data_IF_304396181307
#
_entry.id   IF_304396181307
#
_cell.length_a   1.000
_cell.length_b   1.000
_cell.length_c   1.000
_cell.angle_alpha   90.00
_cell.angle_beta   90.00
_cell.angle_gamma   90.00
#
_symmetry.space_group_name_H-M   'P 1'
#
loop_
_entity.id
_entity.type
_entity.pdbx_description
1 polymer ?
#
# COMPACT_ATOMS: atom_id res chain seq x y z
N UNK A 1 41.17 -63.42 -59.35
CA UNK A 1 40.53 -63.19 -57.89
C UNK A 1 40.90 -61.66 -57.77
N UNK A 2 40.44 -60.86 -58.81
CA UNK A 2 40.93 -59.22 -58.33
C UNK A 2 40.06 -58.37 -58.28
N UNK A 3 39.14 -58.43 -58.97
CA UNK A 3 38.11 -57.21 -59.55
C UNK A 3 37.04 -57.15 -58.31
N UNK A 4 37.20 -57.90 -57.54
CA UNK A 4 35.83 -57.35 -56.40
C UNK A 4 36.64 -57.22 -54.83
N UNK A 5 37.79 -57.28 -54.72
CA UNK A 5 38.23 -56.44 -53.65
C UNK A 5 38.11 -54.87 -53.65
N UNK A 6 38.70 -54.23 -55.15
CA UNK A 6 38.28 -53.00 -55.42
C UNK A 6 37.01 -52.06 -55.31
N UNK A 7 36.02 -53.01 -55.30
CA UNK A 7 34.85 -52.41 -55.31
C UNK A 7 34.23 -52.54 -53.78
N UNK A 8 34.65 -52.83 -52.61
CA UNK A 8 34.53 -53.57 -51.74
C UNK A 8 35.16 -52.36 -50.80
N UNK A 9 36.57 -51.85 -51.41
CA UNK A 9 37.34 -50.58 -50.74
C UNK A 9 36.86 -49.22 -50.93
N UNK A 10 36.05 -49.46 -52.58
CA UNK A 10 35.38 -47.94 -52.74
C UNK A 10 34.15 -47.73 -51.97
N UNK A 11 33.23 -48.68 -51.78
CA UNK A 11 32.20 -48.44 -50.80
C UNK A 11 32.08 -47.84 -49.92
N UNK A 12 33.50 -48.94 -49.00
CA UNK A 12 33.41 -48.17 -47.47
C UNK A 12 34.30 -47.35 -47.14
N UNK A 13 35.03 -46.56 -48.26
CA UNK A 13 35.12 -44.61 -48.30
C UNK A 13 34.29 -44.17 -48.63
N UNK A 14 33.36 -44.31 -49.62
CA UNK A 14 32.43 -43.51 -49.61
C UNK A 14 31.31 -43.75 -48.41
N UNK A 15 31.38 -44.68 -48.11
CA UNK A 15 30.32 -44.75 -46.39
C UNK A 15 30.66 -43.78 -45.40
N UNK A 16 31.80 -43.68 -45.15
CA UNK A 16 32.82 -42.90 -43.79
C UNK A 16 32.78 -42.30 -44.20
N UNK A 17 32.80 -41.33 -45.55
CA UNK A 17 33.23 -39.69 -45.85
C UNK A 17 31.45 -39.59 -46.23
N UNK A 18 30.11 -40.28 -45.59
CA UNK A 18 28.95 -39.81 -45.92
C UNK A 18 28.40 -39.52 -44.35
N UNK A 19 28.81 -40.85 -43.33
CA UNK A 19 28.88 -40.43 -42.21
C UNK A 19 29.61 -39.49 -41.61
N UNK A 20 30.77 -39.02 -41.83
CA UNK A 20 31.91 -37.94 -40.82
C UNK A 20 30.83 -36.45 -41.68
N UNK A 21 30.30 -36.26 -42.50
CA UNK A 21 29.50 -35.46 -43.37
C UNK A 21 28.50 -35.17 -42.55
N UNK A 22 27.55 -36.16 -42.08
CA UNK A 22 26.52 -36.04 -41.27
C UNK A 22 26.89 -35.73 -39.81
N UNK A 23 27.68 -36.33 -38.89
CA UNK A 23 28.32 -36.00 -37.43
C UNK A 23 28.92 -34.43 -37.74
N UNK A 24 29.64 -33.75 -38.64
CA UNK A 24 30.18 -32.85 -38.86
C UNK A 24 28.69 -31.76 -38.78
N UNK A 25 27.54 -31.77 -39.62
CA UNK A 25 26.11 -31.51 -39.40
C UNK A 25 25.77 -31.28 -38.56
N UNK A 26 26.03 -32.67 -37.49
CA UNK A 26 25.07 -32.64 -36.84
C UNK A 26 25.62 -31.74 -35.14
N UNK A 27 27.39 -32.06 -35.27
CA UNK A 27 27.90 -31.36 -34.10
C UNK A 27 27.64 -29.66 -34.54
N UNK A 28 27.41 -29.24 -36.25
CA UNK A 28 28.05 -27.61 -36.31
C UNK A 28 26.19 -27.32 -35.62
N UNK A 29 25.15 -27.91 -36.06
CA UNK A 29 23.84 -27.90 -35.87
C UNK A 29 23.59 -27.79 -34.37
N UNK A 30 24.02 -28.55 -33.40
CA UNK A 30 24.23 -28.63 -31.92
C UNK A 30 25.08 -27.56 -31.55
N UNK A 31 25.99 -27.15 -32.09
CA UNK A 31 26.74 -25.86 -31.60
C UNK A 31 25.85 -24.32 -31.99
N UNK A 32 25.56 -24.57 -33.14
CA UNK A 32 24.36 -23.41 -33.99
C UNK A 32 23.43 -23.12 -32.47
N UNK A 33 22.90 -24.10 -32.28
CA UNK A 33 22.26 -24.07 -31.68
C UNK A 33 22.00 -23.89 -29.99
N UNK A 34 23.29 -24.37 -29.35
CA UNK A 34 23.81 -23.60 -28.12
C UNK A 34 24.07 -22.01 -28.49
N UNK A 35 24.97 -21.58 -29.23
CA UNK A 35 25.47 -20.38 -29.27
C UNK A 35 24.01 -19.53 -29.36
N UNK A 36 23.13 -19.91 -30.13
CA UNK A 36 21.75 -19.32 -30.26
C UNK A 36 21.09 -19.02 -28.81
N UNK A 37 21.06 -20.33 -28.07
CA UNK A 37 20.31 -20.32 -26.55
C UNK A 37 21.52 -19.24 -25.57
N UNK A 38 22.48 -19.40 -26.01
CA UNK A 38 23.59 -18.09 -25.22
C UNK A 38 23.34 -16.57 -25.12
N UNK A 39 22.98 -16.73 -26.85
CA UNK A 39 22.39 -15.02 -27.05
C UNK A 39 21.69 -14.74 -26.00
N UNK A 40 20.15 -15.55 -26.52
CA UNK A 40 18.87 -15.69 -25.75
C UNK A 40 18.83 -15.17 -24.17
N UNK A 41 19.78 -16.21 -23.78
CA UNK A 41 20.16 -16.02 -22.00
C UNK A 41 20.68 -14.59 -21.79
N UNK A 42 21.74 -14.21 -23.13
CA UNK A 42 22.19 -12.73 -22.28
C UNK A 42 20.93 -11.50 -22.63
N UNK A 43 20.67 -11.48 -23.87
CA UNK A 43 19.40 -10.59 -24.10
C UNK A 43 18.26 -10.69 -23.07
N UNK A 44 17.80 -11.87 -21.50
CA UNK A 44 17.14 -11.66 -21.05
C UNK A 44 17.58 -11.55 -19.73
N UNK A 45 19.17 -11.55 -19.50
CA UNK A 45 19.77 -11.25 -18.22
C UNK A 45 19.80 -9.52 -18.34
N UNK A 46 19.62 -9.05 -19.61
CA UNK A 46 20.14 -7.27 -20.24
C UNK A 46 18.28 -6.74 -19.55
N UNK A 47 17.60 -7.41 -20.24
CA UNK A 47 16.08 -7.10 -20.20
C UNK A 47 15.92 -7.36 -18.41
N UNK A 48 16.04 -8.26 -17.81
CA UNK A 48 15.73 -8.54 -16.30
C UNK A 48 16.51 -7.42 -15.58
N UNK A 49 18.12 -7.30 -15.96
CA UNK A 49 18.31 -5.73 -15.03
C UNK A 49 17.98 -4.18 -15.37
N UNK A 50 17.79 -3.93 -16.77
CA UNK A 50 17.43 -2.51 -16.83
C UNK A 50 15.43 -2.61 -16.39
N UNK A 51 15.23 -4.05 -16.09
CA UNK A 51 13.46 -4.11 -15.76
C UNK A 51 13.92 -3.82 -14.37
N UNK A 52 14.97 -4.44 -13.63
CA UNK A 52 14.74 -3.86 -12.20
C UNK A 52 15.27 -2.10 -12.12
N UNK A 53 16.39 -1.88 -12.84
CA UNK A 53 16.23 -0.17 -12.90
C UNK A 53 15.48 0.23 -12.72
N UNK A 54 14.64 -0.15 -14.05
CA UNK A 54 13.12 0.55 -14.28
C UNK A 54 12.13 0.60 -12.78
N UNK A 55 11.96 -0.63 -12.26
CA UNK A 55 11.21 -0.87 -11.31
C UNK A 55 11.57 0.03 -10.21
N UNK A 56 12.89 0.10 -9.37
CA UNK A 56 13.47 1.02 -8.63
C UNK A 56 13.61 2.60 -8.98
N UNK A 57 13.66 3.08 -10.10
CA UNK A 57 13.26 4.57 -10.70
C UNK A 57 11.99 4.85 -10.28
N UNK A 58 10.86 3.82 -10.52
CA UNK A 58 9.16 4.59 -10.79
C UNK A 58 9.39 4.10 -9.25
N UNK A 59 9.94 3.64 -8.48
CA UNK A 59 10.02 3.62 -6.84
C UNK A 59 10.49 4.80 -6.50
N UNK A 60 11.42 5.46 -7.07
CA UNK A 60 11.66 7.15 -6.35
C UNK A 60 11.31 8.07 -6.80
N UNK A 61 10.33 8.19 -8.13
CA UNK A 61 9.91 9.44 -8.87
C UNK A 61 9.00 8.82 -9.20
N UNK A 62 7.38 8.95 -8.72
CA UNK A 62 6.28 9.21 -9.23
C UNK A 62 6.06 9.22 -10.65
N UNK A 63 5.13 9.37 -11.55
CA UNK A 63 5.21 9.89 -12.84
C UNK A 63 6.03 9.93 -14.12
N UNK A 64 7.81 9.30 -13.36
CA UNK A 64 8.62 9.30 -14.49
C UNK A 64 7.88 8.73 -16.05
N UNK A 65 8.15 9.31 -16.83
CA UNK A 65 7.93 8.80 -18.30
C UNK A 65 10.00 8.45 -19.08
N UNK A 66 10.33 7.34 -18.75
CA UNK A 66 11.54 7.34 -19.29
C UNK A 66 11.68 6.61 -20.92
N UNK A 67 12.33 6.63 -22.09
CA UNK A 67 12.54 6.31 -22.95
C UNK A 67 14.30 6.22 -22.77
N UNK A 68 15.30 5.25 -22.41
CA UNK A 68 16.61 4.84 -22.33
C UNK A 68 17.25 4.19 -23.37
N UNK A 69 17.80 4.09 -23.71
CA UNK A 69 18.78 3.09 -24.24
C UNK A 69 20.31 3.05 -24.48
N UNK A 70 20.51 2.04 -23.84
CA UNK A 70 21.76 2.24 -23.90
C UNK A 70 22.63 0.64 -24.34
N UNK A 71 24.18 0.76 -24.55
CA UNK A 71 24.81 -0.53 -25.26
C UNK A 71 25.73 -0.89 -24.02
N UNK A 72 25.77 -1.56 -23.90
CA UNK A 72 26.91 -2.91 -22.80
C UNK A 72 27.35 -3.54 -23.86
N UNK A 73 28.66 -4.32 -22.33
CA UNK A 73 29.42 -5.17 -23.77
C UNK A 73 28.53 -6.11 -23.69
N UNK A 74 28.34 -6.96 -25.30
CA UNK A 74 27.52 -7.87 -25.60
C UNK A 74 26.04 -7.48 -26.39
N UNK A 75 25.61 -6.31 -26.22
CA UNK A 75 24.40 -5.87 -26.39
C UNK A 75 23.59 -4.64 -25.99
N UNK A 76 22.50 -4.21 -26.21
CA UNK A 76 21.92 -3.34 -25.95
C UNK A 76 20.55 -3.23 -25.44
N UNK A 77 20.35 -2.13 -23.99
CA UNK A 77 18.66 -2.37 -23.60
C UNK A 77 18.09 -1.39 -24.01
N UNK A 78 16.63 -1.54 -24.19
CA UNK A 78 15.42 -0.51 -23.96
C UNK A 78 14.71 -0.39 -22.42
N UNK A 79 14.73 0.86 -21.86
CA UNK A 79 13.73 0.77 -20.56
C UNK A 79 12.96 1.98 -21.28
N UNK A 80 11.87 1.53 -21.12
CA UNK A 80 10.87 2.67 -21.22
C UNK A 80 9.66 2.62 -19.90
N UNK A 81 9.16 3.82 -19.49
CA UNK A 81 8.29 3.84 -18.19
C UNK A 81 7.31 4.30 -18.68
N UNK A 82 6.09 4.21 -18.83
CA UNK A 82 4.87 5.33 -19.51
C UNK A 82 4.15 5.39 -18.02
N UNK A 83 3.45 6.58 -18.01
CA UNK A 83 2.49 6.56 -16.64
C UNK A 83 0.94 6.21 -17.11
N UNK A 84 0.44 5.47 -16.84
CA UNK A 84 -1.02 5.12 -16.99
C UNK A 84 -1.76 6.15 -16.52
N UNK A 85 -3.52 5.58 -16.71
CA UNK A 85 -4.86 6.43 -15.92
C UNK A 85 -4.13 6.30 -14.44
N UNK A 86 -4.73 7.16 -13.76
CA UNK A 86 -4.17 7.00 -12.26
C UNK A 86 -2.55 6.42 -11.73
N UNK A 87 -2.81 5.82 -10.80
CA UNK A 87 -1.35 6.03 -10.01
C UNK A 87 -0.52 4.64 -10.72
N UNK A 88 -0.68 4.32 -11.65
CA UNK A 88 0.19 3.01 -12.56
C UNK A 88 1.16 3.78 -13.02
N UNK A 89 1.75 2.60 -13.54
CA UNK A 89 3.23 3.13 -13.73
C UNK A 89 3.60 2.05 -15.10
N UNK A 90 3.21 1.77 -16.46
CA UNK A 90 3.90 0.62 -16.97
C UNK A 90 5.47 0.57 -17.34
N UNK A 91 6.13 -0.26 -16.88
CA UNK A 91 7.62 -0.86 -16.98
C UNK A 91 7.75 -1.54 -18.53
N UNK A 92 8.62 -1.25 -19.14
CA UNK A 92 8.87 -2.35 -20.14
C UNK A 92 10.41 -2.17 -20.32
N UNK A 93 11.29 -2.65 -19.92
CA UNK A 93 12.69 -3.54 -20.70
C UNK A 93 12.73 -4.56 -21.48
N UNK A 94 13.09 -4.15 -22.60
CA UNK A 94 14.22 -4.84 -23.60
C UNK A 94 15.33 -5.08 -23.84
N UNK A 95 15.83 -6.38 -23.63
CA UNK A 95 17.49 -6.77 -23.62
C UNK A 95 17.79 -7.12 -25.11
N UNK A 96 18.33 -7.11 -25.92
CA UNK A 96 19.17 -7.54 -27.31
C UNK A 96 20.20 -7.52 -27.06
N UNK A 97 20.73 -8.90 -27.96
CA UNK A 97 22.20 -9.36 -28.38
C UNK A 97 22.56 -9.00 -29.63
N UNK A 98 23.69 -8.20 -29.84
CA UNK A 98 24.48 -8.32 -31.13
C UNK A 98 24.21 -6.87 -32.04
N UNK A 99 23.59 -6.43 -31.80
CA UNK A 99 23.12 -5.18 -32.87
C UNK A 99 23.96 -3.64 -32.27
N UNK A 100 23.78 -2.80 -32.73
CA UNK A 100 24.06 -1.98 -32.46
C UNK A 100 22.76 -0.68 -32.51
N UNK A 101 22.54 -0.42 -31.19
CA UNK A 101 21.72 0.44 -30.94
C UNK A 101 20.13 -0.37 -30.65
N UNK A 102 18.96 0.48 -30.66
CA UNK A 102 17.80 0.31 -30.23
C UNK A 102 16.79 -0.22 -31.36
N UNK A 103 17.45 -0.12 -32.31
CA UNK A 103 16.77 -0.21 -33.84
C UNK A 103 17.01 -1.76 -34.17
N UNK A 104 17.49 -2.43 -33.53
CA UNK A 104 17.46 -3.61 -34.20
C UNK A 104 16.88 -4.76 -33.85
N UNK A 105 16.03 -4.95 -34.95
CA UNK A 105 15.11 -5.44 -35.38
C UNK A 105 15.15 -6.98 -35.64
N UNK A 106 16.40 -7.31 -36.21
CA UNK A 106 16.21 -9.32 -36.23
C UNK A 106 17.62 -9.80 -35.52
N UNK A 107 17.97 -8.91 -34.35
CA UNK A 107 18.82 -9.30 -32.95
C UNK A 107 17.84 -10.61 -31.95
N UNK A 108 18.79 -11.51 -31.45
CA UNK A 108 17.36 -11.71 -30.43
C UNK A 108 17.39 -11.08 -29.31
N UNK A 109 15.84 -10.99 -29.01
CA UNK A 109 15.82 -9.93 -28.08
C UNK A 109 14.88 -10.98 -27.12
N UNK A 110 14.42 -10.17 -25.57
CA UNK A 110 13.97 -10.41 -24.73
C UNK A 110 13.02 -9.40 -24.10
N UNK A 111 11.81 -9.44 -23.79
CA UNK A 111 11.03 -8.68 -23.28
C UNK A 111 10.44 -8.72 -22.24
N UNK A 112 10.02 -7.68 -21.31
CA UNK A 112 9.69 -7.94 -19.76
C UNK A 112 8.57 -6.75 -19.50
N UNK A 113 7.46 -6.80 -19.63
CA UNK A 113 6.65 -6.12 -19.28
C UNK A 113 6.01 -6.20 -18.06
N UNK A 114 5.84 -4.97 -17.07
CA UNK A 114 4.52 -4.87 -16.36
C UNK A 114 4.15 -4.28 -15.27
N UNK A 115 3.17 -3.73 -14.90
CA UNK A 115 2.05 -2.63 -14.25
C UNK A 115 2.50 -2.68 -12.46
N UNK A 116 3.34 -1.48 -12.54
CA UNK A 116 3.46 -0.95 -11.41
C UNK A 116 2.43 -0.03 -10.70
N UNK A 117 1.60 -0.61 -9.86
CA UNK A 117 0.29 0.35 -9.33
C UNK A 117 1.11 1.15 -8.09
N UNK A 118 1.08 2.49 -7.88
CA UNK A 118 1.26 2.87 -6.49
C UNK A 118 -0.11 2.37 -5.65
N UNK A 119 0.35 1.87 -4.64
CA UNK A 119 -0.78 1.70 -3.70
C UNK A 119 -0.34 2.90 -1.98
N UNK A 120 -0.58 3.65 -2.67
CA UNK A 120 -0.81 5.26 -1.60
C UNK A 120 -1.29 4.61 -0.27
N UNK A 121 -0.48 3.97 0.67
CA UNK A 121 -1.12 3.16 2.18
C UNK A 121 -0.07 4.31 2.79
N UNK A 122 -0.83 5.43 2.81
CA UNK A 122 0.04 6.40 3.86
C UNK A 122 0.13 5.71 5.21
N UNK A 123 0.98 6.13 5.76
CA UNK A 123 1.32 5.13 7.51
C UNK A 123 -0.20 5.40 8.34
N UNK A 124 -0.99 6.75 7.98
CA UNK A 124 -1.98 6.93 8.42
C UNK A 124 -3.29 5.81 8.05
N UNK A 125 -3.68 5.23 9.12
CA UNK A 125 -5.01 4.19 9.10
C UNK A 125 -6.32 5.02 9.76
N UNK A 126 -7.35 4.22 9.56
CA UNK A 126 -8.50 4.22 10.92
C UNK A 126 -8.18 4.70 11.84
N UNK A 127 -6.95 3.91 12.28
CA UNK A 127 -6.68 4.04 13.62
C UNK A 127 -5.24 3.46 13.34
N UNK A 128 -4.14 4.64 14.30
CA UNK A 128 -2.98 4.19 14.16
C UNK A 128 -2.39 4.16 15.38
N UNK A 129 -1.22 3.63 15.86
CA UNK A 129 -0.61 3.30 17.62
C UNK A 129 0.79 3.52 16.84
N UNK A 130 1.45 4.25 17.37
CA UNK A 130 2.86 4.79 17.42
C UNK A 130 3.59 4.37 18.82
N UNK A 131 3.89 3.41 19.05
CA UNK A 131 4.52 2.84 19.93
C UNK A 131 3.75 1.80 20.93
N UNK A 132 3.98 1.46 22.42
CA UNK A 132 3.85 0.40 23.18
C UNK A 132 2.35 0.69 23.39
N UNK A 133 1.08 -0.23 22.66
CA UNK A 133 -0.17 -0.74 22.80
C UNK A 133 0.03 -0.97 24.67
N UNK A 134 -0.68 -0.39 25.57
CA UNK A 134 -1.24 -0.72 26.65
C UNK A 134 -2.23 -1.82 26.82
N UNK A 135 -3.24 -1.79 26.41
CA UNK A 135 -4.34 -2.51 25.98
C UNK A 135 -5.65 -1.88 24.61
N UNK A 136 -5.72 -2.76 24.30
CA UNK A 136 -6.63 -2.63 23.16
C UNK A 136 -7.92 -3.88 23.35
N UNK A 137 -9.38 -3.37 24.26
CA UNK A 137 -10.91 -3.94 23.76
C UNK A 137 -11.61 -3.67 22.89
N UNK A 138 -12.01 -4.59 22.56
CA UNK A 138 -12.88 -4.86 21.14
C UNK A 138 -14.37 -5.58 21.79
N UNK A 139 -15.37 -5.61 21.88
CA UNK A 139 -16.18 -6.11 22.99
C UNK A 139 -17.66 -5.47 22.44
N UNK A 140 -18.38 -6.25 22.12
CA UNK A 140 -19.66 -5.71 21.44
C UNK A 140 -20.72 -6.94 21.23
N UNK A 141 -21.81 -7.00 21.10
CA UNK A 141 -22.69 -8.38 20.93
C UNK A 141 -23.43 -7.72 19.30
N UNK A 142 -23.75 -8.69 18.58
CA UNK A 142 -24.48 -8.50 17.02
C UNK A 142 -23.26 -8.45 16.21
N UNK A 143 -23.28 -6.78 15.87
CA UNK A 143 -22.58 -6.44 14.73
C UNK A 143 -21.17 -5.79 15.33
N UNK A 144 -20.82 -5.70 16.57
CA UNK A 144 -19.63 -5.54 16.98
C UNK A 144 -19.15 -3.80 16.94
N UNK A 145 -18.09 -3.73 17.73
CA UNK A 145 -17.78 -1.81 17.20
C UNK A 145 -16.66 -2.46 15.65
N UNK A 146 -16.98 -1.19 14.79
CA UNK A 146 -16.01 -1.19 13.56
C UNK A 146 -15.26 -0.28 13.66
N UNK A 147 -13.70 -0.58 12.77
CA UNK A 147 -13.28 0.29 12.41
C UNK A 147 -12.04 0.04 11.37
N UNK A 148 -12.62 0.79 10.59
CA UNK A 148 -12.90 0.98 8.58
C UNK A 148 -11.87 2.19 8.49
N UNK A 149 -10.44 1.29 7.74
CA UNK A 149 -10.10 2.09 6.76
C UNK A 149 -10.41 2.39 5.43
N UNK A 150 -11.89 1.62 5.10
CA UNK A 150 -12.18 1.93 3.96
C UNK A 150 -12.69 3.87 3.83
N UNK A 151 -12.15 4.58 3.01
CA UNK A 151 -12.74 5.98 2.75
C UNK A 151 -14.23 6.04 2.70
N UNK A 152 -14.39 7.34 3.63
CA UNK A 152 -15.61 7.31 3.93
C UNK A 152 -16.08 8.59 2.50
N UNK A 153 -14.98 9.03 2.10
CA UNK A 153 -15.24 9.82 1.23
C UNK A 153 -15.29 9.20 -0.32
N UNK A 154 -15.20 7.73 -0.35
CA UNK A 154 -14.71 7.08 -1.38
C UNK A 154 -13.73 7.26 -2.30
N UNK A 155 -12.37 8.12 -1.78
CA UNK A 155 -11.67 7.95 -2.94
C UNK A 155 -10.63 6.74 -2.64
N UNK A 156 -9.68 6.60 -1.36
CA UNK A 156 -8.48 5.55 -1.39
C UNK A 156 -8.54 5.19 0.33
N UNK A 157 -8.81 3.77 -0.09
CA UNK A 157 -8.78 3.21 1.22
C UNK A 157 -7.65 3.29 2.13
N UNK A 158 -7.86 3.23 3.19
CA UNK A 158 -6.18 2.96 4.02
C UNK A 158 -6.20 1.19 5.01
N UNK A 159 -5.51 0.62 5.18
CA UNK A 159 -5.36 0.07 6.77
C UNK A 159 -6.56 0.30 7.93
N UNK A 160 -7.29 -0.94 8.19
CA UNK A 160 -7.83 -0.54 9.54
C UNK A 160 -7.01 -0.47 10.63
N UNK A 161 -6.20 -0.94 11.38
CA UNK A 161 -5.02 -0.64 11.97
C UNK A 161 -3.84 -0.65 11.96
N UNK A 162 -2.79 0.69 12.21
CA UNK A 162 -1.72 0.28 11.74
C UNK A 162 -1.02 0.35 12.86
N UNK A 163 0.46 -0.43 13.30
CA UNK A 163 0.65 -0.41 14.34
C UNK A 163 2.68 -0.59 14.60
N UNK A 164 3.34 0.90 15.07
CA UNK A 164 4.60 0.98 14.98
C UNK A 164 5.32 0.02 15.55
N UNK A 165 5.01 0.08 17.04
CA UNK A 165 5.70 -1.30 17.44
C UNK A 165 4.80 -2.57 17.51
N UNK A 166 5.46 -3.96 17.88
CA UNK A 166 4.50 -4.63 18.34
C UNK A 166 5.13 -5.96 18.85
N UNK A 167 4.73 -6.14 20.53
CA UNK A 167 5.17 -6.61 21.04
C UNK A 167 5.16 -8.33 21.56
N UNK A 168 3.94 -8.60 20.53
CA UNK A 168 3.86 -9.98 19.30
C UNK A 168 3.07 -9.94 18.35
N UNK A 169 3.48 -9.80 17.36
CA UNK A 169 2.37 -9.46 16.47
C UNK A 169 1.01 -10.45 16.34
N UNK A 170 1.26 -11.18 16.32
CA UNK A 170 0.33 -12.68 16.34
C UNK A 170 -0.79 -12.10 17.92
N UNK A 171 -0.29 -11.86 18.75
CA UNK A 171 -0.87 -11.35 19.59
C UNK A 171 -2.02 -10.56 19.35
N UNK A 172 -1.45 -9.30 18.73
CA UNK A 172 -2.07 -7.91 18.63
C UNK A 172 -3.00 -7.74 18.08
N UNK A 173 -2.71 -8.62 16.60
CA UNK A 173 -3.91 -9.28 15.68
C UNK A 173 -4.73 -10.08 16.13
N UNK A 174 -4.77 -10.80 17.08
CA UNK A 174 -5.49 -11.97 17.67
C UNK A 174 -6.47 -10.60 18.59
N UNK A 175 -5.84 -9.45 19.32
CA UNK A 175 -6.31 -8.64 19.89
C UNK A 175 -7.40 -8.03 19.29
N UNK A 176 -7.32 -7.71 18.31
CA UNK A 176 -7.81 -7.26 16.80
C UNK A 176 -8.88 -7.46 16.30
N UNK A 177 -8.54 -9.00 16.04
CA UNK A 177 -9.14 -10.52 14.89
C UNK A 177 -9.92 -11.52 15.29
N UNK A 178 -9.74 -11.14 17.14
CA UNK A 178 -10.01 -12.22 17.56
C UNK A 178 -11.47 -12.71 17.76
N UNK A 179 -12.80 -11.71 17.57
CA UNK A 179 -14.35 -11.39 17.46
C UNK A 179 -14.31 -11.37 16.44
N UNK A 180 -14.23 -12.60 15.09
CA UNK A 180 -15.13 -12.18 13.66
C UNK A 180 -13.84 -11.38 13.01
N UNK A 181 -13.67 -11.43 11.71
CA UNK A 181 -12.91 -10.75 11.10
C UNK A 181 -13.89 -9.32 10.15
N UNK A 182 -14.87 -9.15 10.52
CA UNK A 182 -15.28 -8.06 10.63
C UNK A 182 -15.20 -6.63 11.13
N UNK A 183 -14.58 -6.75 12.15
CA UNK A 183 -14.62 -5.74 13.29
C UNK A 183 -13.02 -4.38 12.87
N UNK A 184 -12.55 -5.71 11.97
CA UNK A 184 -11.37 -4.33 11.85
C UNK A 184 -11.35 -4.73 9.76
N UNK A 185 -11.47 -3.46 8.96
CA UNK A 185 -11.53 -3.75 7.79
C UNK A 185 -10.82 -2.62 6.76
N UNK A 186 -10.38 -2.76 5.70
CA UNK A 186 -9.38 -2.11 5.26
C UNK A 186 -8.83 -2.74 3.90
N UNK A 187 -7.60 -1.95 2.91
CA UNK A 187 -7.11 -2.61 2.06
C UNK A 187 -7.19 -4.21 2.17
N UNK A 188 -7.02 -4.84 3.18
CA UNK A 188 -6.11 -6.10 3.56
C UNK A 188 -7.62 -7.09 3.35
N UNK A 189 -9.22 -7.07 3.28
CA UNK A 189 -10.27 -7.46 3.22
C UNK A 189 -10.24 -8.27 5.00
N UNK A 190 -10.56 -8.98 5.19
CA UNK A 190 -11.63 -9.48 6.71
C UNK A 190 -9.88 -9.56 7.56
N UNK A 191 -10.51 -8.63 8.34
CA UNK A 191 -9.53 -8.36 9.69
C UNK A 191 -8.09 -7.47 9.46
N UNK A 192 -8.28 -6.29 9.18
CA UNK A 192 -7.15 -5.63 8.12
C UNK A 192 -6.22 -4.81 9.59
N UNK A 193 -5.26 -5.31 9.76
CA UNK A 193 -4.24 -5.08 11.06
C UNK A 193 -2.63 -5.25 10.27
N UNK A 194 -2.21 -3.72 10.22
CA UNK A 194 -0.91 -4.00 9.68
C UNK A 194 0.34 -3.53 10.88
N UNK A 195 1.67 -4.80 10.82
CA UNK A 195 2.43 -3.66 11.50
C UNK A 195 3.63 -2.81 10.59
N UNK A 196 3.23 -1.89 10.72
CA UNK A 196 4.83 -0.75 9.83
C UNK A 196 5.36 -0.18 10.88
N UNK A 197 7.07 -0.58 10.82
CA UNK A 197 7.43 0.17 11.53
C UNK A 197 8.03 1.16 11.38
N UNK A 198 7.93 1.65 10.31
CA UNK A 198 7.86 3.19 9.36
C UNK A 198 7.00 4.65 9.88
N UNK A 199 6.19 4.04 10.78
CA UNK A 199 5.17 4.95 11.65
C UNK A 199 5.67 6.42 12.51
N UNK A 200 6.10 6.99 12.28
CA UNK A 200 6.72 7.98 13.18
C UNK A 200 5.48 9.20 13.55
N UNK A 201 5.03 8.96 14.55
CA UNK A 201 4.10 10.49 14.84
C UNK A 201 4.56 11.43 15.72
N UNK A 202 5.65 11.62 15.85
CA UNK A 202 6.61 12.40 17.06
C UNK A 202 6.81 13.64 16.40
N UNK A 203 7.08 13.92 15.03
CA UNK A 203 6.89 15.47 14.42
C UNK A 203 5.64 15.61 14.50
N UNK A 204 4.27 14.82 14.16
CA UNK A 204 2.53 14.90 14.68
C UNK A 204 2.34 15.78 15.82
N UNK A 205 2.85 14.54 16.97
CA UNK A 205 3.02 14.90 18.49
C UNK A 205 3.35 16.54 18.10
N UNK A 206 4.28 16.90 18.07
CA UNK A 206 5.20 18.33 17.96
C UNK A 206 4.27 19.75 17.90
N UNK A 207 3.97 19.45 16.37
CA UNK A 207 2.99 20.13 15.63
C UNK A 207 1.31 20.19 16.14
N UNK A 208 1.02 19.28 16.70
CA UNK A 208 -0.28 19.47 17.29
C UNK A 208 -0.22 20.06 18.85
N UNK A 209 0.81 19.56 19.57
CA UNK A 209 1.21 20.10 21.09
C UNK A 209 1.03 21.91 20.90
N UNK A 210 1.75 22.64 19.98
CA UNK A 210 2.49 23.60 19.62
C UNK A 210 1.19 24.22 18.98
N UNK A 211 0.44 23.75 18.34
CA UNK A 211 -1.24 24.13 17.72
C UNK A 211 -1.91 23.84 18.94
N UNK A 212 -2.05 23.08 20.14
CA UNK A 212 -3.31 23.34 21.11
C UNK A 212 -2.46 24.12 22.16
N UNK A 213 -1.51 24.34 22.04
CA UNK A 213 -0.92 25.56 22.82
C UNK A 213 -1.57 26.44 22.88
N UNK A 214 -1.35 26.99 21.53
CA UNK A 214 -1.22 28.66 20.89
C UNK A 214 -2.59 28.58 20.68
N UNK A 215 -3.17 27.89 20.02
CA UNK A 215 -4.77 28.26 18.92
C UNK A 215 -5.86 27.07 19.47
N UNK A 216 -5.85 26.99 19.83
CA UNK A 216 -7.06 26.38 20.74
C UNK A 216 -7.80 26.96 20.56
N UNK A 217 -9.42 26.55 20.12
CA UNK A 217 -10.34 27.49 19.72
C UNK A 217 -11.24 27.22 20.68
N UNK A 218 -11.57 25.94 21.14
CA UNK A 218 -12.72 25.90 22.30
C UNK A 218 -11.90 25.15 23.41
N UNK A 219 -12.35 25.26 24.49
CA UNK A 219 -12.05 24.67 26.00
C UNK A 219 -12.19 23.58 26.22
N UNK A 220 -11.68 22.53 26.47
CA UNK A 220 -12.42 21.45 26.73
C UNK A 220 -13.83 21.04 27.44
N UNK A 221 -14.50 21.98 28.51
CA UNK A 221 -15.63 22.10 28.96
C UNK A 221 -16.71 22.27 27.57
N UNK A 222 -16.44 23.10 27.05
CA UNK A 222 -17.00 23.17 25.53
C UNK A 222 -18.16 22.02 24.92
N UNK A 223 -16.82 20.94 24.92
CA UNK A 223 -17.06 19.61 24.18
C UNK A 223 -17.26 18.92 25.26
N UNK A 224 -16.59 18.88 26.50
CA UNK A 224 -16.77 17.89 27.48
C UNK A 224 -17.87 17.99 28.37
N UNK A 225 -19.16 17.46 28.78
CA UNK A 225 -20.16 17.46 29.47
C UNK A 225 -20.92 16.04 29.76
N UNK A 226 -20.95 16.10 31.30
CA UNK A 226 -21.69 14.99 32.26
C UNK A 226 -22.98 14.90 31.80
N UNK A 227 -22.31 13.39 31.51
CA UNK A 227 -24.18 12.53 31.67
C UNK A 227 -25.12 12.98 32.33
N UNK A 228 -26.41 13.23 31.90
CA UNK A 228 -27.45 13.12 32.75
C UNK A 228 -27.90 12.75 34.23
N UNK A 229 -27.56 13.49 35.52
CA UNK A 229 -27.60 13.40 36.96
C UNK A 229 -28.88 13.31 36.60
N UNK A 230 -29.67 11.56 36.84
CA UNK A 230 -30.95 11.26 36.92
C UNK A 230 -31.05 11.02 38.45
N UNK A 231 -31.41 12.60 39.30
CA UNK A 231 -31.47 12.72 40.37
C UNK A 231 -32.23 14.29 40.61
N UNK A 232 -33.31 13.62 41.00
CA UNK A 232 -34.45 14.71 42.15
C UNK A 232 -33.89 16.27 41.58
N UNK A 233 -35.09 16.79 41.13
CA UNK A 233 -36.00 17.96 41.16
C UNK A 233 -34.83 19.02 41.95
N UNK A 234 -33.86 19.64 41.13
CA UNK A 234 -33.23 21.12 41.95
C UNK A 234 -32.11 20.92 42.06
N UNK A 235 -31.42 20.43 41.18
CA UNK A 235 -29.46 20.63 40.88
C UNK A 235 -29.13 20.64 39.39
N UNK A 236 -28.98 22.06 39.02
CA UNK A 236 -28.12 22.65 38.11
C UNK A 236 -27.94 21.46 36.68
N UNK A 237 -28.20 21.50 35.51
CA UNK A 237 -27.82 20.95 34.36
C UNK A 237 -26.12 21.75 34.43
N UNK A 238 -25.36 21.15 34.43
CA UNK A 238 -24.01 21.21 33.73
C UNK A 238 -24.19 21.93 32.37
N UNK A 239 -23.71 22.56 31.85
CA UNK A 239 -23.63 22.86 30.21
C UNK A 239 -22.99 21.50 29.81
N UNK A 240 -24.37 21.23 29.02
CA UNK A 240 -24.09 19.86 28.31
C UNK A 240 -22.95 19.70 26.94
N UNK A 241 -22.85 18.65 26.81
CA UNK A 241 -21.64 19.19 25.67
C UNK A 241 -22.02 19.29 24.31
N UNK A 242 -21.22 20.57 23.84
CA UNK A 242 -22.32 20.85 23.05
C UNK A 242 -21.95 20.65 21.56
N UNK A 243 -22.54 21.00 20.06
CA UNK A 243 -21.75 20.86 18.81
C UNK A 243 -20.41 21.32 18.89
N UNK A 244 -19.16 21.16 18.74
CA UNK A 244 -17.95 22.49 18.40
C UNK A 244 -17.05 22.39 17.17
N UNK A 245 -17.21 23.24 17.00
CA UNK A 245 -16.93 23.42 15.34
C UNK A 245 -17.91 22.78 14.34
N UNK A 246 -17.47 23.22 12.93
CA UNK A 246 -18.75 23.33 12.23
C UNK A 246 -17.89 22.84 10.52
N UNK A 247 -18.24 22.80 9.46
CA UNK A 247 -17.90 22.67 8.08
C UNK A 247 -17.43 23.92 7.45
N UNK A 248 -17.43 25.25 8.47
CA UNK A 248 -16.70 26.36 8.07
C UNK A 248 -15.76 26.93 8.89
N UNK A 249 -15.53 26.24 10.21
CA UNK A 249 -14.54 26.81 11.09
C UNK A 249 -14.54 25.59 12.09
N UNK A 250 -12.89 25.00 11.82
CA UNK A 250 -12.55 23.23 13.07
C UNK A 250 -12.67 23.92 14.41
N UNK A 251 -12.63 22.71 15.15
CA UNK A 251 -12.82 23.46 16.39
C UNK A 251 -10.91 22.37 16.47
N UNK A 252 -10.61 22.92 17.23
CA UNK A 252 -9.10 22.20 17.93
C UNK A 252 -9.01 22.41 19.29
N UNK A 253 -8.97 21.27 20.39
CA UNK A 253 -9.64 20.59 21.49
C UNK A 253 -8.76 20.36 22.27
N UNK A 254 -8.08 20.73 23.59
CA UNK A 254 -7.22 20.42 24.30
C UNK A 254 -7.74 19.59 24.88
N UNK A 255 -7.43 18.39 25.56
CA UNK A 255 -8.02 17.51 26.92
C UNK A 255 -6.81 16.66 27.64
N UNK A 256 -6.94 17.66 28.76
CA UNK A 256 -5.87 17.11 29.82
C UNK A 256 -6.56 16.21 30.82
N UNK A 257 -7.84 16.31 31.02
CA UNK A 257 -8.19 15.87 31.91
C UNK A 257 -9.43 14.70 31.30
N UNK A 258 -10.34 14.11 32.24
CA UNK A 258 -11.14 13.28 31.79
C UNK A 258 -12.64 13.98 31.04
N UNK A 259 -12.62 13.82 29.97
CA UNK A 259 -13.43 14.32 28.59
C UNK A 259 -14.56 13.08 28.83
N UNK A 260 -15.91 13.64 29.27
CA UNK A 260 -16.86 12.79 28.60
C UNK A 260 -17.86 13.41 27.25
N UNK A 261 -17.79 13.14 25.84
CA UNK A 261 -18.42 13.21 25.04
C UNK A 261 -20.00 12.38 25.10
N UNK A 262 -21.38 13.08 25.61
CA UNK A 262 -22.26 12.01 25.34
C UNK A 262 -23.45 12.60 24.63
N UNK A 263 -24.21 11.64 24.60
CA UNK A 263 -25.73 11.84 24.01
C UNK A 263 -25.45 12.24 22.45
N UNK A 264 -26.06 13.22 22.09
CA UNK A 264 -26.22 13.89 20.78
C UNK A 264 -25.08 14.89 19.89
N UNK A 265 -23.95 15.14 20.88
CA UNK A 265 -22.82 15.55 20.67
C UNK A 265 -21.84 15.47 19.93
N UNK A 266 -21.14 16.57 19.65
CA UNK A 266 -20.22 16.36 18.57
C UNK A 266 -19.36 17.38 18.12
N UNK A 267 -18.44 17.56 16.64
CA UNK A 267 -18.03 18.18 16.55
C UNK A 267 -17.23 17.79 15.05
N UNK A 268 -16.48 18.70 14.67
CA UNK A 268 -15.44 18.69 13.35
C UNK A 268 -14.49 19.84 14.17
N UNK A 269 -13.06 18.85 13.52
CA UNK A 269 -11.58 19.64 13.97
C UNK A 269 -10.49 18.15 14.57
N UNK A 270 -9.86 18.84 15.33
CA UNK A 270 -8.79 17.79 16.33
C UNK A 270 -9.38 18.12 17.89
N UNK A 271 -9.60 16.64 18.23
CA UNK A 271 -9.01 16.67 19.70
C UNK A 271 -7.95 15.66 20.26
N UNK A 272 -7.28 16.59 20.51
CA UNK A 272 -5.61 16.52 21.39
C UNK A 272 -5.73 16.08 22.79
N UNK A 273 -5.47 14.70 23.25
CA UNK A 273 -5.90 14.13 24.15
C UNK A 273 -4.53 13.96 24.96
N UNK A 274 -3.96 14.82 26.01
CA UNK A 274 -2.50 14.74 26.61
C UNK A 274 -2.93 14.19 27.87
N UNK A 275 -2.24 12.88 27.81
CA UNK A 275 -2.58 12.17 28.88
C UNK A 275 -4.09 11.54 29.44
N UNK A 276 -4.74 12.68 29.53
CA UNK A 276 -6.07 12.34 29.72
C UNK A 276 -6.66 11.56 29.19
N UNK A 277 -8.56 11.33 29.50
CA UNK A 277 -9.00 9.92 29.08
C UNK A 277 -10.04 10.75 28.14
N UNK A 278 -10.77 10.32 26.86
CA UNK A 278 -11.62 10.69 26.25
C UNK A 278 -12.99 9.77 26.01
N UNK A 279 -14.25 9.80 26.63
CA UNK A 279 -15.03 9.19 26.74
C UNK A 279 -16.54 9.55 25.53
N UNK A 280 -16.60 8.80 24.74
CA UNK A 280 -18.05 9.42 23.65
C UNK A 280 -18.94 8.31 24.17
N UNK A 281 -19.97 8.61 24.04
CA UNK A 281 -21.33 7.33 24.46
C UNK A 281 -22.40 8.14 23.74
N UNK A 282 -23.10 7.41 23.97
CA UNK A 282 -24.66 7.99 22.51
C UNK A 282 -24.84 7.86 21.40
N UNK A 283 -25.55 8.87 20.83
CA UNK A 283 -24.81 9.05 19.40
C UNK A 283 -24.14 9.76 19.09
N UNK A 284 -23.22 10.27 19.74
CA UNK A 284 -21.90 11.42 19.97
C UNK A 284 -20.89 10.89 18.48
N UNK A 285 -21.03 12.22 18.14
CA UNK A 285 -19.82 12.30 16.56
C UNK A 285 -19.04 12.86 16.33
N UNK A 286 -17.99 12.68 15.86
CA UNK A 286 -16.80 13.73 15.51
C UNK A 286 -16.25 13.33 14.15
N UNK A 287 -15.79 14.69 13.63
CA UNK A 287 -15.41 14.63 12.06
C UNK A 287 -14.21 14.87 12.45
N UNK A 288 -12.88 14.09 11.96
CA UNK A 288 -11.54 14.95 12.08
C UNK A 288 -10.80 13.75 12.59
N UNK A 289 -10.06 14.23 13.66
CA UNK A 289 -8.52 13.49 14.05
C UNK A 289 -9.13 13.38 15.47
N UNK A 290 -9.11 12.15 16.12
CA UNK A 290 -8.22 12.17 17.88
C UNK A 290 -7.03 11.83 17.74
N UNK A 291 -5.90 12.28 18.23
CA UNK A 291 -4.90 12.08 18.29
C UNK A 291 -4.35 12.17 20.19
N UNK A 292 -4.24 10.88 20.70
CA UNK A 292 -4.01 10.55 22.24
C UNK A 292 -2.32 10.25 22.25
N UNK A 293 -2.11 10.87 23.33
CA UNK A 293 -0.76 11.11 23.56
C UNK A 293 -0.72 11.09 24.86
N UNK A 294 1.15 10.35 25.45
CA UNK A 294 1.46 9.58 26.70
C UNK A 294 0.39 8.26 27.07
N UNK A 295 -0.10 7.97 28.61
CA UNK A 295 -0.59 6.90 28.77
C UNK A 295 -2.41 7.48 28.86
N UNK A 296 -2.46 8.30 27.74
CA UNK A 296 -3.93 9.05 27.67
C UNK A 296 -5.05 7.52 27.27
N UNK A 297 -6.10 7.80 27.14
CA UNK A 297 -7.20 6.57 26.77
C UNK A 297 -8.09 7.44 26.20
N UNK A 298 -8.17 6.57 24.83
CA UNK A 298 -9.62 6.53 24.29
C UNK A 298 -10.97 5.27 24.83
N UNK A 299 -12.04 5.89 24.84
CA UNK A 299 -13.13 5.08 25.02
C UNK A 299 -14.20 5.32 24.42
N UNK A 300 -15.05 4.22 23.65
CA UNK A 300 -16.23 4.42 22.98
C UNK A 300 -17.16 3.44 23.16
N UNK A 301 -18.50 3.64 23.68
CA UNK A 301 -19.11 2.51 24.67
C UNK A 301 -20.28 3.18 24.63
N UNK A 302 -21.64 2.19 24.77
CA UNK A 302 -22.97 2.53 25.21
C UNK A 302 -23.63 3.62 23.84
N UNK A 303 -24.18 2.94 22.77
CA UNK A 303 -25.09 3.80 21.78
C UNK A 303 -23.84 3.45 20.53
N UNK A 304 -24.22 4.55 19.36
CA UNK A 304 -23.29 4.63 18.20
C UNK A 304 -22.80 5.47 18.30
N UNK A 305 -21.51 5.75 18.89
CA UNK A 305 -20.52 6.87 18.94
C UNK A 305 -19.67 6.52 17.88
N UNK A 306 -19.53 7.48 17.02
CA UNK A 306 -18.70 7.61 15.76
C UNK A 306 -17.82 8.84 15.40
N UNK A 307 -16.90 8.02 14.98
CA UNK A 307 -15.81 8.99 14.24
C UNK A 307 -15.60 8.76 13.01
N UNK A 308 -15.41 10.19 12.26
CA UNK A 308 -15.53 9.95 10.77
C UNK A 308 -14.05 10.81 10.43
N UNK A 309 -12.93 9.87 10.45
CA UNK A 309 -11.36 10.65 10.56
C UNK A 309 -10.92 9.74 10.77
N UNK A 310 -9.69 9.68 11.87
CA UNK A 310 -8.78 8.94 12.13
C UNK A 310 -8.60 9.30 13.44
N UNK A 311 -8.09 7.98 14.26
CA UNK A 311 -7.61 8.08 15.49
C UNK A 311 -6.33 7.86 15.83
N UNK A 312 -5.32 8.70 15.87
CA UNK A 312 -3.79 8.23 16.45
C UNK A 312 -3.60 8.08 18.22
N UNK A 313 -2.53 7.19 18.62
CA UNK A 313 -1.91 7.06 19.78
C UNK A 313 -0.64 7.12 19.56
N UNK A 314 0.10 7.98 20.17
CA UNK A 314 1.97 8.15 20.32
C UNK A 314 2.21 7.82 21.74
N UNK A 315 3.19 6.92 21.87
CA UNK A 315 3.95 7.21 23.23
C UNK A 315 2.72 6.26 23.90
N UNK A 316 2.34 5.67 23.35
CA UNK A 316 1.47 4.33 24.05
C UNK A 316 -0.50 4.75 23.95
N UNK A 317 -0.72 4.17 25.12
CA UNK A 317 -2.36 3.97 25.62
C UNK A 317 -3.18 2.96 25.17
N UNK A 318 -4.46 3.67 25.28
CA UNK A 318 -5.34 2.51 25.74
C UNK A 318 -6.73 2.96 25.37
N UNK A 319 -7.26 1.86 24.46
CA UNK A 319 -8.31 1.43 23.56
C UNK A 319 -9.48 0.84 24.19
N UNK A 320 -10.78 1.38 24.24
CA UNK A 320 -11.75 0.68 24.84
C UNK A 320 -12.76 0.91 23.99
N UNK A 321 -13.40 0.02 22.90
CA UNK A 321 -14.42 0.19 21.95
C UNK A 321 -15.64 -1.39 22.39
N UNK A 322 -16.63 -0.42 22.45
CA UNK A 322 -17.89 -1.35 23.46
C UNK A 322 -19.21 -1.51 22.27
N UNK A 323 -19.94 -1.86 21.85
CA UNK A 323 -21.11 -1.93 21.79
C UNK A 323 -21.30 -1.59 20.04
N UNK A 324 -22.06 -0.51 19.19
CA UNK A 324 -21.75 -0.27 17.72
C UNK A 324 -20.98 0.78 17.78
N UNK A 325 -20.01 0.69 18.72
CA UNK A 325 -18.89 2.33 18.14
C UNK A 325 -18.36 1.95 16.80
N UNK A 326 -17.83 3.49 15.97
CA UNK A 326 -17.19 2.73 14.66
C UNK A 326 -16.53 4.03 14.91
N UNK A 327 -15.54 3.87 13.89
CA UNK A 327 -14.00 4.60 13.34
C UNK A 327 -14.38 4.43 12.04
N UNK A 328 -14.58 5.08 11.18
CA UNK A 328 -14.16 5.28 9.97
C UNK A 328 -13.25 6.21 9.20
N UNK A 329 -12.59 5.88 8.39
CA UNK A 329 -11.44 6.34 8.09
C UNK A 329 -12.26 7.17 7.26
N UNK A 330 -11.42 8.98 6.73
CA UNK A 330 -12.34 9.96 5.93
C UNK A 330 -10.98 11.14 5.47
N UNK A 331 -10.67 10.64 4.33
CA UNK A 331 -9.47 11.47 3.30
C UNK A 331 -9.69 12.83 3.33
N UNK A 332 -11.31 13.18 3.01
CA UNK A 332 -11.81 14.39 3.23
C UNK A 332 -11.74 15.58 4.47
N UNK A 333 -11.78 14.26 5.64
CA UNK A 333 -11.62 15.37 6.76
C UNK A 333 -10.12 15.29 6.65
N UNK A 334 -9.20 14.69 6.71
CA UNK A 334 -7.75 14.39 6.98
C UNK A 334 -7.15 15.61 6.72
N UNK A 335 -7.19 15.43 5.36
CA UNK A 335 -7.21 16.53 4.23
C UNK A 335 -7.35 18.28 4.59
N UNK A 336 -8.43 18.25 4.78
CA UNK A 336 -8.69 19.33 5.42
C UNK A 336 -8.22 20.03 6.63
N UNK A 337 -7.92 18.84 7.74
CA UNK A 337 -7.19 19.60 9.31
C UNK A 337 -5.80 20.48 8.46
N UNK A 338 -5.30 19.19 7.97
CA UNK A 338 -3.50 19.63 7.43
C UNK A 338 -4.05 21.11 6.43
N UNK A 339 -5.35 21.11 5.58
CA UNK A 339 -5.15 22.64 5.16
C UNK A 339 -5.42 24.08 5.83
N UNK A 340 -6.69 23.33 6.55
CA UNK A 340 -7.13 24.79 7.97
C UNK A 340 -5.82 25.15 8.94
N UNK A 341 -5.22 24.00 9.24
CA UNK A 341 -4.18 24.65 10.49
C UNK A 341 -2.53 24.37 10.17
N UNK A 342 -2.37 23.63 8.78
CA UNK A 342 -0.63 24.14 8.24
C UNK A 342 0.19 23.40 8.99
N UNK A 343 -0.76 21.71 8.72
CA UNK A 343 0.17 20.56 9.73
C UNK A 343 1.08 19.90 8.83
N UNK A 344 2.21 20.14 8.59
CA UNK A 344 2.98 19.52 7.29
C UNK A 344 3.19 17.96 7.82
N UNK A 345 3.12 17.73 8.99
CA UNK A 345 3.41 16.09 9.77
C UNK A 345 2.17 15.18 9.00
N UNK A 346 0.87 16.10 8.99
CA UNK A 346 -0.61 15.37 8.46
C UNK A 346 -0.28 14.85 6.46
N UNK A 347 0.87 16.05 6.19
CA UNK A 347 0.77 15.88 4.70
C UNK A 347 1.92 14.52 4.60
N UNK A 348 3.03 14.49 5.46
CA UNK A 348 3.83 13.30 5.51
C UNK A 348 3.31 11.88 5.20
N UNK A 349 2.08 11.93 6.12
CA UNK A 349 1.27 10.74 6.93
C UNK A 349 -0.28 10.26 5.89
N UNK A 350 -0.51 11.13 5.44
CA UNK A 350 -1.17 11.26 4.53
C UNK A 350 -0.45 10.70 2.57
N UNK A 351 0.21 11.32 2.76
CA UNK A 351 0.52 11.34 1.09
C UNK A 351 1.86 10.93 0.52
N UNK A 352 2.58 10.38 1.75
CA UNK A 352 3.75 9.43 1.95
C UNK A 352 2.57 8.05 1.00
N UNK A 353 3.35 7.17 0.20
CA UNK A 353 3.69 5.88 -0.24
C UNK A 353 4.55 4.83 1.58
N UNK A 354 3.13 3.70 1.32
CA UNK A 354 3.94 2.77 2.53
C UNK A 354 5.37 2.56 2.24
N UNK A 355 5.92 1.84 3.24
CA UNK A 355 7.32 1.26 2.45
C UNK A 355 7.50 -0.05 1.53
N UNK A 356 6.11 -0.22 0.72
CA UNK A 356 6.22 -1.45 -0.19
C UNK A 356 4.74 -1.24 -1.17
N UNK A 357 5.32 0.46 -1.91
CA UNK A 357 3.79 1.06 -2.67
C UNK A 357 3.61 0.43 -3.96
N UNK A 358 4.75 -0.66 -4.36
CA UNK A 358 4.49 -0.90 -5.67
C UNK A 358 4.48 -2.30 -5.85
N UNK A 359 2.79 -2.37 -6.25
CA UNK A 359 2.29 -3.66 -6.53
C UNK A 359 2.82 -4.03 -8.32
N UNK A 360 3.70 -5.18 -8.53
CA UNK A 360 3.79 -5.52 -9.41
C UNK A 360 3.22 -6.88 -10.30
N UNK A 361 2.46 -6.22 -11.67
CA UNK A 361 2.11 -7.54 -12.25
C UNK A 361 2.64 -7.94 -13.62
N UNK A 362 3.69 -8.90 -13.81
CA UNK A 362 4.95 -9.60 -14.46
C UNK A 362 4.26 -10.17 -15.98
N UNK A 363 4.19 -9.65 -16.49
CA UNK A 363 4.26 -10.51 -17.94
C UNK A 363 4.89 -10.72 -19.06
N UNK A 364 6.09 -11.48 -18.58
CA UNK A 364 6.77 -12.33 -19.80
C UNK A 364 6.36 -12.54 -21.20
N UNK A 365 6.49 -11.20 -22.07
CA UNK A 365 6.49 -11.55 -23.29
C UNK A 365 8.09 -12.63 -24.29
N UNK A 366 7.79 -13.66 -25.05
CA UNK A 366 8.42 -14.70 -25.16
C UNK A 366 9.73 -14.15 -26.06
N UNK A 367 10.57 -14.92 -26.15
CA UNK A 367 11.85 -14.62 -26.78
C UNK A 367 11.54 -14.43 -28.46
N UNK A 368 12.00 -13.72 -29.58
CA UNK A 368 11.67 -13.35 -30.32
C UNK A 368 13.56 -13.33 -31.03
N UNK A 369 13.51 -14.86 -32.07
CA UNK A 369 14.51 -15.19 -32.97
C UNK A 369 15.01 -14.43 -34.04
N UNK A 370 15.92 -14.29 -34.21
CA UNK A 370 16.14 -14.19 -35.73
C UNK A 370 15.58 -14.48 -36.84
N UNK A 371 14.28 -14.65 -37.73
CA UNK A 371 13.82 -15.08 -38.35
C UNK A 371 12.41 -15.58 -38.35
N UNK A 372 11.86 -15.54 -37.58
CA UNK A 372 10.45 -15.60 -36.94
C UNK A 372 9.38 -14.50 -37.11
N UNK A 373 9.10 -14.70 -38.25
CA UNK A 373 7.99 -13.45 -38.37
C UNK A 373 6.90 -13.67 -37.90
N UNK A 374 6.13 -12.83 -36.91
CA UNK A 374 4.93 -12.94 -35.96
C UNK A 374 3.74 -13.68 -36.89
N UNK A 375 3.50 -14.49 -35.89
CA UNK A 375 2.13 -15.44 -36.33
C UNK A 375 1.04 -14.69 -36.15
N UNK A 376 0.57 -14.31 -37.65
CA UNK A 376 -0.92 -13.85 -38.40
C UNK A 376 -1.64 -14.50 -37.71
N UNK A 377 -2.94 -13.25 -36.99
CA UNK A 377 -4.12 -13.97 -37.25
C UNK A 377 -4.84 -14.77 -38.43
N UNK A 378 -5.49 -15.47 -38.01
CA UNK A 378 -6.17 -15.83 -39.47
C UNK A 378 -6.76 -17.24 -39.43
N UNK A 379 -8.00 -17.08 -39.17
CA UNK A 379 -9.65 -17.75 -39.66
C UNK A 379 -9.25 -19.33 -39.45
N UNK A 380 -11.04 -19.92 -38.78
CA UNK A 380 -11.69 -20.23 -39.35
C UNK A 380 -11.95 -22.05 -39.88
N UNK A 381 -13.09 -22.44 -38.88
CA UNK A 381 -13.02 -24.11 -39.09
C UNK A 381 -14.06 -24.72 -38.43
N UNK A 382 -15.61 -24.26 -38.84
CA UNK A 382 -16.18 -25.04 -37.99
C UNK A 382 -16.04 -26.86 -37.92
N UNK A 383 -17.11 -27.25 -37.65
CA UNK A 383 -17.59 -28.96 -37.98
C UNK A 383 -18.99 -28.92 -36.59
N UNK A 384 -19.89 -29.57 -37.27
CA UNK A 384 -21.22 -30.17 -36.69
C UNK A 384 -21.01 -31.37 -35.80
#
# INVERSE_FOLDING_TARGET
MGKYILLITLSASAALSMYAGQFQSAQVDARSELAERQKLIIARQMARSAYASGVSEVKRQLNVSLNQCEQLEGGTFELTTRPLSGDTVQVRAVGRYGGDGCSCTECPQYAISGEATLEPNGSFSALTFDGSLASANLSGGGKGPVISGNDAAGKQDRNGVSLSESGDRATMRNEFCGRSGSDVQGIGGDCDVVHDPGIDLKPLDAELSDLVQNEATHQESDLCGGGKGRGRKGKRKGPGGGQVGSSESLAVVNVEGDCSLSGNSGGTGIIYVDGGSLTMTGNSEWKGMVFVTGEGSFKASKGTPNISGSVAFYDGGSLDMRGTASIQYNSDRMRRLREEFGIDALKELIDSPAGDAVRMTNRSQGAVGPGEAPAGQGRGGAQN
#
